data_IF_206430125897
#
_entry.id   IF_206430125897
#
_cell.length_a   1.000
_cell.length_b   1.000
_cell.length_c   1.000
_cell.angle_alpha   90.00
_cell.angle_beta   90.00
_cell.angle_gamma   90.00
#
_symmetry.space_group_name_H-M   'P 1'
#
loop_
_entity.id
_entity.type
_entity.pdbx_description
1 polymer ?
#
# COMPACT_ATOMS: atom_id res chain seq x y z
N UNK A 1 -23.38 -13.07 37.51
CA UNK A 1 -22.51 -13.95 37.28
C UNK A 1 -22.56 -13.53 35.14
N UNK A 2 -21.93 -12.94 34.21
CA UNK A 2 -22.44 -12.75 33.16
C UNK A 2 -21.15 -12.85 32.07
N UNK A 3 -20.94 -13.98 31.55
CA UNK A 3 -19.75 -14.46 31.19
C UNK A 3 -19.96 -14.32 29.73
N UNK A 4 -19.20 -12.99 29.46
CA UNK A 4 -18.95 -12.37 28.30
C UNK A 4 -17.83 -13.28 27.49
N UNK A 5 -18.01 -13.88 26.73
CA UNK A 5 -17.36 -14.95 25.56
C UNK A 5 -15.93 -14.41 25.56
N UNK A 6 -14.64 -15.43 26.58
CA UNK A 6 -13.62 -15.33 25.63
C UNK A 6 -12.66 -14.13 25.61
N UNK A 7 -12.73 -13.28 26.28
CA UNK A 7 -11.93 -11.84 25.99
C UNK A 7 -10.69 -11.96 27.25
N UNK A 8 -10.87 -13.80 27.91
CA UNK A 8 -9.68 -14.05 28.70
C UNK A 8 -8.56 -14.78 28.01
N UNK A 9 -8.70 -14.81 26.68
CA UNK A 9 -7.68 -15.66 25.76
C UNK A 9 -6.47 -14.36 24.99
N UNK A 10 -6.98 -13.21 25.29
CA UNK A 10 -6.54 -12.09 24.65
C UNK A 10 -5.18 -11.92 25.14
N UNK A 11 -4.38 -12.09 25.03
CA UNK A 11 -2.83 -12.45 25.49
C UNK A 11 -2.67 -10.86 24.81
N UNK A 12 -2.55 -10.07 26.14
CA UNK A 12 -2.69 -8.46 25.69
C UNK A 12 -0.72 -8.45 25.38
N UNK A 13 0.03 -9.14 26.19
CA UNK A 13 1.51 -8.99 26.00
C UNK A 13 1.87 -9.54 24.20
N UNK A 14 1.08 -9.89 23.74
CA UNK A 14 1.48 -10.42 22.06
C UNK A 14 0.36 -9.18 21.70
N UNK A 15 -0.45 -8.89 21.63
CA UNK A 15 -0.78 -7.71 21.36
C UNK A 15 -0.17 -6.58 21.12
N UNK A 16 0.18 -5.98 22.46
CA UNK A 16 0.97 -4.91 22.28
C UNK A 16 2.10 -5.13 21.50
N UNK A 17 2.99 -6.19 21.86
CA UNK A 17 4.21 -6.83 21.01
C UNK A 17 3.72 -6.73 19.55
N UNK A 18 3.04 -7.28 19.52
CA UNK A 18 2.45 -7.10 17.12
C UNK A 18 2.46 -5.47 17.06
N UNK A 19 1.87 -4.95 17.94
CA UNK A 19 1.66 -3.83 17.75
C UNK A 19 2.61 -2.31 17.86
N UNK A 20 3.35 -3.09 18.70
CA UNK A 20 5.27 -2.45 18.60
C UNK A 20 5.74 -2.66 17.22
N UNK A 21 5.64 -4.16 16.83
CA UNK A 21 6.10 -4.27 15.50
C UNK A 21 5.58 -3.34 14.35
N UNK A 22 4.37 -3.95 14.69
CA UNK A 22 3.82 -2.76 13.75
C UNK A 22 4.07 -1.18 13.05
N UNK A 23 4.18 -0.89 14.19
CA UNK A 23 4.49 0.95 14.77
C UNK A 23 5.70 1.20 14.15
N UNK A 24 6.75 0.17 14.73
CA UNK A 24 8.10 0.29 13.74
C UNK A 24 8.17 0.07 12.46
N UNK A 25 7.25 -1.39 12.21
CA UNK A 25 7.74 -1.38 10.45
C UNK A 25 6.90 0.12 9.64
N UNK A 26 6.02 0.69 10.63
CA UNK A 26 5.38 1.47 9.72
C UNK A 26 5.97 3.05 9.94
N UNK A 27 7.03 3.15 10.86
CA UNK A 27 7.98 4.48 11.00
C UNK A 27 8.96 4.05 10.13
N UNK A 28 9.62 2.59 9.79
CA UNK A 28 10.45 2.52 8.62
C UNK A 28 9.96 2.42 7.43
N UNK A 29 9.01 2.62 7.13
CA UNK A 29 8.62 2.41 6.00
C UNK A 29 8.36 3.92 5.60
N UNK A 30 7.82 4.84 6.06
CA UNK A 30 7.59 6.06 6.61
C UNK A 30 8.79 6.84 6.09
N UNK A 31 10.20 6.49 6.58
CA UNK A 31 11.31 7.25 6.45
C UNK A 31 11.98 6.67 5.26
N UNK A 32 11.64 5.14 4.67
CA UNK A 32 11.74 4.99 3.70
C UNK A 32 11.76 5.37 2.43
N UNK A 33 10.21 5.72 2.34
CA UNK A 33 9.43 6.21 1.67
C UNK A 33 9.56 7.73 0.95
N UNK A 34 9.88 8.18 2.20
CA UNK A 34 10.53 9.75 2.26
C UNK A 34 11.59 10.32 1.61
N UNK A 35 12.88 9.07 1.51
CA UNK A 35 13.87 9.20 0.70
C UNK A 35 13.89 8.64 -0.76
N UNK A 36 12.52 8.52 -1.34
CA UNK A 36 12.08 7.95 -2.73
C UNK A 36 12.31 9.20 -3.53
N UNK A 37 12.59 9.16 -4.77
CA UNK A 37 12.94 10.23 -5.58
C UNK A 37 12.97 10.01 -7.20
N UNK A 38 11.55 10.03 -7.77
CA UNK A 38 11.67 9.60 -9.25
C UNK A 38 12.57 10.77 -10.41
N UNK A 39 13.46 9.99 -11.14
CA UNK A 39 14.00 11.17 -11.60
C UNK A 39 13.85 10.57 -13.08
N UNK A 40 13.77 12.14 -14.13
CA UNK A 40 13.14 12.07 -15.57
C UNK A 40 14.75 12.66 -16.25
N UNK A 41 14.89 12.66 -17.57
CA UNK A 41 15.18 12.86 -18.37
C UNK A 41 15.23 13.07 -19.49
N UNK A 42 15.20 14.57 -20.21
CA UNK A 42 14.95 14.32 -21.54
C UNK A 42 15.94 13.59 -22.86
N UNK A 43 15.72 12.94 -24.14
CA UNK A 43 16.37 12.17 -25.12
C UNK A 43 17.55 12.80 -25.08
N UNK A 44 17.73 13.78 -25.12
CA UNK A 44 19.39 14.85 -25.32
C UNK A 44 19.63 15.43 -23.84
N UNK A 45 19.13 14.88 -22.90
CA UNK A 45 20.29 15.17 -21.45
C UNK A 45 20.19 16.53 -21.25
N UNK A 46 19.34 17.50 -21.86
CA UNK A 46 19.22 18.80 -21.47
C UNK A 46 18.47 19.50 -20.50
N UNK A 47 17.22 18.70 -20.17
CA UNK A 47 16.56 18.85 -18.96
C UNK A 47 16.34 17.71 -18.00
N UNK A 48 16.95 17.90 -16.78
CA UNK A 48 16.78 16.92 -16.11
C UNK A 48 15.54 17.07 -14.74
N UNK A 49 14.76 16.49 -13.97
CA UNK A 49 14.09 16.81 -13.22
C UNK A 49 13.86 15.71 -12.02
N UNK A 50 13.87 15.94 -10.84
CA UNK A 50 13.86 14.82 -9.53
C UNK A 50 12.71 15.05 -8.82
N UNK A 51 11.56 14.43 -8.72
CA UNK A 51 10.35 14.70 -7.96
C UNK A 51 10.48 13.72 -6.53
N UNK A 52 9.78 13.95 -5.68
CA UNK A 52 9.54 13.73 -4.57
C UNK A 52 8.26 13.81 -4.07
N UNK A 53 8.15 13.12 -3.26
CA UNK A 53 6.29 12.68 -2.57
C UNK A 53 6.06 14.19 -2.15
N UNK A 54 7.07 15.02 -1.55
CA UNK A 54 6.65 17.05 -1.28
C UNK A 54 6.50 17.58 -2.65
N UNK A 55 6.94 16.81 -3.77
CA UNK A 55 6.38 17.77 -5.05
C UNK A 55 8.18 18.16 -5.78
N UNK A 56 8.14 18.62 -6.79
CA UNK A 56 9.57 19.18 -7.71
C UNK A 56 10.50 19.48 -6.44
N UNK A 57 11.70 18.60 -6.61
CA UNK A 57 13.03 18.74 -5.70
C UNK A 57 13.68 19.45 -6.75
N UNK A 58 14.12 19.18 -8.09
CA UNK A 58 15.62 19.95 -8.66
C UNK A 58 14.82 19.73 -10.59
N UNK A 59 14.94 20.58 -10.69
CA UNK A 59 14.89 21.06 -12.42
C UNK A 59 16.12 21.49 -12.62
N UNK A 60 16.58 20.84 -13.34
CA UNK A 60 18.21 21.41 -14.53
C UNK A 60 17.87 21.85 -15.56
N UNK A 61 18.48 22.51 -15.84
CA UNK A 61 17.97 22.97 -17.65
C UNK A 61 19.49 23.54 -17.94
N UNK A 62 19.89 22.80 -18.66
CA UNK A 62 20.85 22.91 -19.92
C UNK A 62 21.15 23.83 -20.47
N UNK A 63 22.45 24.82 -20.51
CA UNK A 63 22.61 25.82 -21.35
C UNK A 63 22.36 25.93 -22.80
N UNK A 64 21.92 24.38 -23.19
CA UNK A 64 21.86 24.21 -24.98
C UNK A 64 20.57 23.82 -24.89
N UNK A 65 19.80 23.67 -23.48
CA UNK A 65 18.06 24.11 -23.53
C UNK A 65 17.40 25.16 -23.99
N UNK A 66 18.65 26.35 -22.99
CA UNK A 66 17.46 27.31 -23.49
C UNK A 66 17.61 28.21 -24.78
N UNK A 67 18.49 27.82 -25.52
CA UNK A 67 18.82 28.30 -27.06
C UNK A 67 17.47 27.41 -28.30
N UNK A 68 16.76 26.37 -27.55
CA UNK A 68 15.59 26.22 -27.78
C UNK A 68 14.45 26.86 -28.00
N UNK A 69 13.31 26.97 -29.02
CA UNK A 69 11.93 27.62 -28.62
C UNK A 69 11.52 27.39 -27.58
N UNK A 70 11.06 28.43 -27.08
CA UNK A 70 9.90 28.46 -25.40
C UNK A 70 8.81 27.04 -25.15
N UNK A 71 8.31 26.91 -26.43
CA UNK A 71 7.27 26.00 -27.13
C UNK A 71 7.88 24.92 -26.58
N UNK A 72 9.34 24.88 -27.53
CA UNK A 72 9.60 23.22 -27.77
C UNK A 72 10.09 22.50 -26.03
N UNK A 73 11.05 24.05 -25.32
CA UNK A 73 11.75 23.68 -24.01
C UNK A 73 10.17 23.31 -22.93
N UNK A 74 9.13 24.05 -23.14
CA UNK A 74 7.98 23.86 -22.19
C UNK A 74 7.44 22.62 -22.62
N UNK A 75 7.08 21.57 -23.73
CA UNK A 75 6.87 20.55 -23.92
C UNK A 75 8.02 19.90 -23.56
N UNK A 76 8.89 19.67 -23.59
CA UNK A 76 10.49 19.02 -22.93
C UNK A 76 9.96 18.96 -21.70
N UNK A 77 9.98 20.23 -20.83
CA UNK A 77 9.94 20.12 -19.28
C UNK A 77 8.35 19.45 -18.99
N UNK A 78 7.67 19.47 -19.61
CA UNK A 78 6.50 18.44 -19.29
C UNK A 78 6.64 17.36 -19.23
N UNK A 79 6.85 16.53 -20.24
CA UNK A 79 7.92 15.18 -20.31
C UNK A 79 8.40 14.54 -19.18
N UNK A 80 9.22 15.31 -19.53
CA UNK A 80 10.47 15.14 -18.17
C UNK A 80 9.74 14.99 -17.33
N UNK A 81 9.17 16.18 -16.20
CA UNK A 81 8.66 16.03 -15.00
C UNK A 81 7.07 14.97 -15.17
N UNK A 82 6.78 14.20 -15.71
CA UNK A 82 5.90 13.39 -15.87
C UNK A 82 6.63 12.11 -15.78
N UNK A 83 7.85 11.93 -16.76
CA UNK A 83 8.76 10.76 -16.67
C UNK A 83 9.21 10.50 -15.11
N UNK A 84 9.65 11.50 -14.98
CA UNK A 84 9.70 11.67 -12.88
C UNK A 84 9.00 10.99 -11.91
N UNK A 85 7.82 11.59 -12.41
CA UNK A 85 6.30 11.24 -11.63
C UNK A 85 5.99 9.54 -11.40
N UNK A 86 6.24 9.15 -12.63
CA UNK A 86 6.06 7.76 -13.21
C UNK A 86 6.92 7.00 -12.61
N UNK A 87 8.37 7.30 -12.84
CA UNK A 87 9.44 6.36 -11.83
C UNK A 87 9.58 6.74 -10.26
N UNK A 88 8.89 7.71 -10.05
CA UNK A 88 8.39 7.94 -8.18
C UNK A 88 7.28 6.85 -8.07
N UNK A 89 6.21 6.94 -8.98
CA UNK A 89 5.12 5.66 -8.54
C UNK A 89 5.76 4.54 -8.58
N UNK A 90 6.16 4.03 -9.91
CA UNK A 90 6.98 2.63 -10.00
C UNK A 90 7.90 2.33 -8.83
N UNK A 91 8.90 3.21 -7.99
CA UNK A 91 9.86 2.72 -7.15
C UNK A 91 9.02 2.81 -6.19
N UNK A 92 7.93 3.42 -5.50
CA UNK A 92 7.33 3.17 -4.44
C UNK A 92 6.24 2.27 -4.45
N UNK A 93 5.51 1.28 -5.95
CA UNK A 93 5.37 0.25 -5.81
C UNK A 93 5.88 -0.92 -5.77
N UNK A 94 7.21 -0.84 -6.19
CA UNK A 94 8.12 -1.63 -5.92
C UNK A 94 8.79 -1.78 -4.30
N UNK A 95 8.88 -0.74 -3.66
CA UNK A 95 9.12 -0.42 -2.52
C UNK A 95 7.80 -1.08 -1.78
N UNK A 96 6.54 -1.25 -1.18
CA UNK A 96 5.91 -1.35 -0.69
C UNK A 96 5.54 -3.17 -1.56
N UNK A 97 5.86 -3.65 -2.69
CA UNK A 97 5.91 -4.89 -3.04
C UNK A 97 7.11 -5.84 -2.45
N UNK A 98 7.84 -5.37 -2.38
CA UNK A 98 9.22 -5.61 -0.69
C UNK A 98 8.55 -5.82 0.19
N UNK A 99 8.37 -4.59 0.88
CA UNK A 99 7.92 -4.62 2.41
C UNK A 99 6.73 -5.54 2.45
N UNK A 100 5.98 -5.40 1.86
CA UNK A 100 4.45 -5.86 2.11
C UNK A 100 4.15 -7.34 1.50
N UNK A 101 4.99 -7.50 0.62
CA UNK A 101 4.98 -8.96 -0.66
C UNK A 101 3.44 -8.60 -1.71
N UNK A 102 3.58 -9.44 -2.78
CA UNK A 102 2.94 -9.19 -3.85
C UNK A 102 0.75 -9.09 -3.46
N UNK A 103 0.78 -9.35 -2.48
CA UNK A 103 0.11 -10.47 -2.00
C UNK A 103 -1.07 -9.40 -1.08
N UNK A 104 -0.21 -8.72 -0.31
CA UNK A 104 -0.58 -7.87 1.22
C UNK A 104 -0.73 -6.23 0.58
N UNK A 105 0.72 -5.68 -0.31
CA UNK A 105 0.34 -4.35 -0.85
C UNK A 105 -0.94 -3.34 -0.82
N UNK A 106 -1.21 -2.89 0.02
CA UNK A 106 -2.12 -2.07 0.11
C UNK A 106 -2.08 -1.04 -1.06
N UNK A 107 -1.66 -0.06 -1.17
CA UNK A 107 -1.68 0.33 -2.71
C UNK A 107 -2.79 -0.08 -3.80
N UNK A 108 -2.46 -1.44 -3.51
CA UNK A 108 -3.49 -2.44 -5.15
C UNK A 108 -4.82 -2.33 -4.54
N UNK A 109 -5.37 -1.91 -3.39
CA UNK A 109 -6.25 -1.94 -2.84
C UNK A 109 -6.98 0.16 -3.96
N UNK A 110 -6.17 0.32 -2.91
CA UNK A 110 -6.73 2.15 -3.79
C UNK A 110 -7.18 1.72 -5.19
N UNK A 111 -6.04 1.61 -6.17
CA UNK A 111 -5.90 1.24 -7.65
C UNK A 111 -7.20 0.47 -8.53
N UNK A 112 -7.42 -0.62 -7.40
CA UNK A 112 -8.51 -1.57 -7.64
C UNK A 112 -9.80 -2.02 -6.88
N UNK A 113 -10.56 -1.04 -6.31
CA UNK A 113 -11.50 -1.05 -5.37
C UNK A 113 -12.37 -2.20 -5.76
N UNK A 114 -12.70 -2.42 -6.65
CA UNK A 114 -13.70 -3.56 -7.29
C UNK A 114 -12.92 -5.15 -7.00
N UNK A 115 -11.67 -5.10 -6.84
CA UNK A 115 -11.25 -6.32 -5.98
C UNK A 115 -11.16 -6.42 -4.54
N UNK A 116 -10.97 -5.78 -4.18
CA UNK A 116 -11.18 -5.60 -2.91
C UNK A 116 -12.89 -5.98 -2.27
N UNK A 117 -13.82 -5.72 -3.06
CA UNK A 117 -15.22 -6.41 -2.99
C UNK A 117 -15.66 -7.57 -3.49
N UNK A 118 -14.39 -8.07 -4.14
CA UNK A 118 -14.82 -9.66 -3.98
C UNK A 118 -13.73 -10.56 -2.79
N UNK A 119 -12.78 -9.74 -3.00
CA UNK A 119 -12.14 -9.89 -1.26
C UNK A 119 -12.80 -10.37 -0.27
N UNK A 120 -14.04 -9.28 0.20
CA UNK A 120 -14.64 -9.20 1.28
C UNK A 120 -15.88 -10.09 1.10
N UNK A 121 -16.49 -10.16 -0.16
CA UNK A 121 -17.22 -11.25 -0.75
C UNK A 121 -16.90 -13.16 -0.48
N UNK A 122 -15.65 -12.91 -0.05
CA UNK A 122 -14.88 -14.06 -0.54
C UNK A 122 -14.96 -14.41 1.65
N UNK A 123 -14.70 -13.47 2.04
CA UNK A 123 -14.45 -13.41 3.77
C UNK A 123 -16.07 -13.83 4.41
N UNK A 124 -16.76 -13.20 3.87
CA UNK A 124 -17.94 -13.36 4.13
C UNK A 124 -18.98 -14.59 3.91
N UNK A 125 -18.65 -14.85 2.41
CA UNK A 125 -18.83 -16.58 2.60
C UNK A 125 -18.05 -17.73 3.61
N UNK A 126 -16.56 -17.22 3.66
CA UNK A 126 -16.30 -18.17 4.74
C UNK A 126 -16.55 -17.79 6.20
N UNK A 127 -16.98 -16.91 6.60
CA UNK A 127 -17.61 -16.42 7.82
C UNK A 127 -18.84 -17.41 7.87
N UNK A 128 -20.09 -16.87 7.04
CA UNK A 128 -21.39 -17.90 7.22
C UNK A 128 -21.12 -18.79 6.89
N UNK A 129 -20.14 -20.03 6.71
CA UNK A 129 -20.08 -21.31 6.80
C UNK A 129 -19.16 -21.53 7.85
N UNK A 130 -18.10 -20.96 8.70
CA UNK A 130 -17.70 -21.28 9.60
C UNK A 130 -18.68 -21.21 11.21
N UNK A 131 -19.99 -19.89 10.80
CA UNK A 131 -20.86 -20.26 11.40
C UNK A 131 -21.93 -21.04 11.77
N UNK A 132 -22.39 -21.55 10.57
CA UNK A 132 -22.96 -22.45 9.78
C UNK A 132 -22.96 -24.03 10.10
N UNK A 133 -21.47 -24.22 10.46
CA UNK A 133 -20.41 -25.18 11.16
C UNK A 133 -20.72 -25.53 12.84
N UNK A 134 -20.26 -24.20 12.99
CA UNK A 134 -20.75 -23.98 14.73
C UNK A 134 -22.28 -24.44 15.04
N UNK A 135 -22.38 -23.52 14.82
CA UNK A 135 -24.31 -23.66 15.10
C UNK A 135 -24.59 -24.76 15.08
N UNK A 136 -24.37 -25.86 13.59
CA UNK A 136 -24.47 -27.05 13.59
C UNK A 136 -23.69 -28.40 14.36
N UNK A 137 -22.80 -28.17 14.93
CA UNK A 137 -22.67 -28.79 16.22
C UNK A 137 -22.77 -28.61 17.71
N UNK A 138 -23.18 -27.06 17.67
CA UNK A 138 -24.25 -26.77 18.94
C UNK A 138 -25.73 -27.61 19.02
N UNK A 139 -26.33 -27.81 17.56
CA UNK A 139 -27.73 -28.75 17.42
C UNK A 139 -27.15 -29.89 18.00
N UNK A 140 -26.30 -30.78 17.39
CA UNK A 140 -25.73 -31.85 17.49
C UNK A 140 -25.33 -32.23 19.16
N UNK A 141 -24.60 -31.37 19.60
CA UNK A 141 -24.46 -31.56 21.18
C UNK A 141 -25.28 -31.90 22.14
N UNK A 142 -26.54 -30.34 21.58
CA UNK A 142 -28.02 -30.24 22.26
C UNK A 142 -28.41 -31.77 22.24
N UNK A 143 -28.76 -32.43 21.36
CA UNK A 143 -29.23 -33.88 20.97
C UNK A 143 -28.63 -34.98 21.59
N UNK A 144 -27.08 -34.59 21.82
CA UNK A 144 -26.56 -35.81 22.52
C UNK A 144 -26.84 -35.74 24.20
N UNK A 145 -27.54 -34.21 24.56
CA UNK A 145 -27.50 -34.15 25.93
C UNK A 145 -29.34 -34.39 26.60
N UNK A 146 -29.73 -34.93 25.42
CA UNK A 146 -31.53 -34.92 25.49
C UNK A 146 -31.56 -36.26 25.66
N UNK A 147 -30.53 -37.08 25.37
CA UNK A 147 -31.05 -38.42 26.13
C UNK A 147 -31.30 -38.48 27.63
#
# INVERSE_FOLDING_TARGET
>A
MTDFGDFGNIDIDKLLHSLDEQIGKSEQVQKSMSRLVGRGEDADGLVLVEYAHDGLRTLDIRPKAMRLSSGELSERIKVVIQDAIDDLQRQIDEFMTETYGREANPMRVIDNPAAMLKDVRRAEGSYERAFEDVMGELSRIRRELDL
#
